data_IF_542801417106
#
_entry.id   IF_542801417106
#
_cell.length_a   1.000
_cell.length_b   1.000
_cell.length_c   1.000
_cell.angle_alpha   90.00
_cell.angle_beta   90.00
_cell.angle_gamma   90.00
#
_symmetry.space_group_name_H-M   'P 1'
#
loop_
_entity.id
_entity.type
_entity.pdbx_description
1 polymer ?
#
# COMPACT_ATOMS: atom_id res chain seq x y z
N UNK A 1 -2.25 -65.12 -33.79
CA UNK A 1 -1.49 -65.82 -33.12
C UNK A 1 -1.30 -65.17 -31.80
N UNK A 2 -2.18 -65.77 -30.65
CA UNK A 2 -1.55 -64.57 -29.44
C UNK A 2 -1.91 -64.36 -28.83
N UNK A 3 -3.44 -64.18 -27.35
CA UNK A 3 -4.05 -63.00 -26.58
C UNK A 3 -2.50 -63.48 -25.14
N UNK A 4 -3.02 -62.74 -24.04
CA UNK A 4 -3.91 -62.05 -23.53
C UNK A 4 -4.10 -60.93 -22.74
N UNK A 5 -5.96 -60.18 -22.22
CA UNK A 5 -6.01 -59.75 -20.97
C UNK A 5 -5.41 -58.96 -19.65
N UNK A 6 -6.18 -57.53 -19.41
CA UNK A 6 -6.45 -57.07 -18.07
C UNK A 6 -5.40 -57.26 -17.12
N UNK A 7 -5.94 -56.19 -16.03
CA UNK A 7 -7.52 -55.59 -15.58
C UNK A 7 -7.67 -53.75 -15.03
N UNK A 8 -8.30 -53.46 -14.50
CA UNK A 8 -9.07 -52.34 -13.80
C UNK A 8 -8.62 -52.30 -12.07
N UNK A 9 -8.73 -50.56 -12.36
CA UNK A 9 -9.08 -49.90 -10.99
C UNK A 9 -7.77 -49.30 -10.18
N UNK A 10 -7.89 -48.70 -10.18
CA UNK A 10 -7.77 -47.89 -8.38
C UNK A 10 -7.84 -46.10 -8.82
N UNK A 11 -8.18 -45.61 -8.07
CA UNK A 11 -7.93 -43.83 -7.53
C UNK A 11 -6.93 -43.48 -6.66
N UNK A 12 -6.46 -42.22 -7.19
CA UNK A 12 -5.59 -41.87 -6.09
C UNK A 12 -5.12 -40.23 -6.71
N UNK A 13 -6.51 -39.62 -6.32
CA UNK A 13 -5.95 -37.90 -6.82
C UNK A 13 -5.01 -37.82 -5.11
N UNK A 14 -3.73 -37.30 -5.80
CA UNK A 14 -3.32 -36.25 -4.87
C UNK A 14 -2.51 -35.13 -5.42
N UNK A 15 -3.57 -34.18 -5.80
CA UNK A 15 -3.24 -32.81 -6.62
C UNK A 15 -2.77 -32.38 -5.14
N UNK A 16 -1.97 -32.27 -4.47
CA UNK A 16 -1.89 -31.31 -3.32
C UNK A 16 -1.23 -30.16 -3.88
N UNK A 17 -1.91 -29.37 -4.18
CA UNK A 17 -2.07 -28.07 -4.33
C UNK A 17 -0.87 -27.65 -3.55
N UNK A 18 0.35 -27.53 -2.99
CA UNK A 18 1.46 -26.46 -2.70
C UNK A 18 0.75 -25.33 -2.85
N UNK A 19 0.29 -24.91 -1.95
CA UNK A 19 0.15 -23.39 -1.75
C UNK A 19 0.92 -22.41 -1.81
N UNK A 20 1.99 -22.44 -2.57
CA UNK A 20 2.98 -21.75 -2.54
C UNK A 20 2.64 -20.11 -1.92
N UNK A 21 2.65 -20.05 -0.69
CA UNK A 21 2.41 -18.55 0.28
C UNK A 21 2.93 -17.65 -0.37
N UNK A 22 2.15 -16.62 -1.33
CA UNK A 22 3.05 -15.86 -2.35
C UNK A 22 3.84 -14.93 -1.22
N UNK A 23 5.34 -14.79 -1.53
CA UNK A 23 6.10 -13.72 -0.80
C UNK A 23 5.22 -13.18 -0.29
N UNK A 24 4.89 -12.44 1.40
CA UNK A 24 4.61 -10.95 1.66
C UNK A 24 5.41 -10.07 1.23
N UNK A 25 5.10 -9.73 0.15
CA UNK A 25 5.61 -7.85 -0.12
C UNK A 25 5.26 -6.92 0.70
N UNK A 26 6.13 -6.38 1.26
CA UNK A 26 6.56 -5.05 2.17
C UNK A 26 7.66 -4.14 1.48
N UNK A 27 7.03 -2.67 2.02
CA UNK A 27 8.19 -2.08 1.86
C UNK A 27 8.69 -1.77 3.24
N UNK A 28 8.66 -2.19 4.01
CA UNK A 28 8.35 -1.87 5.38
C UNK A 28 9.80 -3.09 5.95
N UNK A 29 11.22 -2.45 6.13
CA UNK A 29 11.99 -3.38 6.77
C UNK A 29 11.72 -3.06 8.59
N UNK A 30 13.37 -4.19 8.80
CA UNK A 30 13.18 -4.58 9.90
C UNK A 30 13.19 -3.14 10.84
N UNK A 31 14.00 -2.41 10.18
CA UNK A 31 14.77 -0.82 10.73
C UNK A 31 13.67 0.44 10.97
N UNK A 32 12.92 0.15 9.52
CA UNK A 32 11.45 0.92 9.23
C UNK A 32 10.80 0.64 10.63
N UNK A 33 10.19 -0.37 10.79
CA UNK A 33 9.57 -0.60 12.04
C UNK A 33 9.99 -0.33 13.38
N UNK A 34 11.16 -0.50 13.67
CA UNK A 34 11.78 -0.11 15.06
C UNK A 34 12.00 1.46 14.92
N UNK A 35 12.74 2.03 13.58
CA UNK A 35 12.34 4.00 13.94
C UNK A 35 11.05 4.59 13.92
N UNK A 36 9.74 3.64 13.26
CA UNK A 36 8.56 3.66 13.41
C UNK A 36 8.70 4.03 14.70
N UNK A 37 8.31 2.85 15.49
CA UNK A 37 8.37 2.75 16.98
C UNK A 37 8.84 3.56 17.82
N UNK A 38 9.87 3.90 17.83
CA UNK A 38 10.34 5.28 18.26
C UNK A 38 10.47 6.47 18.15
N UNK A 39 9.38 6.43 16.79
CA UNK A 39 9.18 8.34 16.30
C UNK A 39 10.26 8.98 15.63
N UNK A 40 11.19 8.14 15.39
CA UNK A 40 12.32 8.79 14.69
C UNK A 40 12.57 8.57 13.34
N UNK A 41 11.39 7.45 12.73
CA UNK A 41 11.54 7.57 11.39
C UNK A 41 10.75 8.86 10.31
N UNK A 42 12.09 9.76 9.86
CA UNK A 42 11.52 10.85 9.22
C UNK A 42 10.97 10.95 7.96
N UNK A 43 11.23 9.71 7.14
CA UNK A 43 10.84 9.17 5.41
C UNK A 43 9.92 8.71 5.56
N UNK A 44 8.79 8.54 6.48
CA UNK A 44 7.72 7.46 6.73
C UNK A 44 6.72 7.49 5.41
N UNK A 45 6.74 8.40 4.95
CA UNK A 45 6.27 8.18 3.57
C UNK A 45 6.42 7.41 2.38
N UNK A 46 7.80 7.72 2.55
CA UNK A 46 8.31 6.94 1.18
C UNK A 46 7.87 5.21 1.08
N UNK A 47 6.73 4.74 2.38
CA UNK A 47 6.71 3.41 2.83
C UNK A 47 5.14 3.60 3.17
N UNK A 48 4.81 4.20 3.90
CA UNK A 48 3.29 4.09 4.46
C UNK A 48 2.57 4.73 3.23
N UNK A 49 1.43 5.00 2.99
CA UNK A 49 0.39 5.33 1.71
C UNK A 49 0.12 4.37 0.77
N UNK A 50 0.14 5.02 -0.48
CA UNK A 50 -0.49 4.68 -1.77
C UNK A 50 1.22 4.41 -2.83
N UNK A 51 1.59 3.25 -2.99
CA UNK A 51 2.78 3.49 -3.79
C UNK A 51 2.55 2.70 -5.12
N UNK A 52 2.45 3.02 -6.31
CA UNK A 52 2.57 2.48 -7.71
C UNK A 52 3.73 1.73 -7.90
N UNK A 53 3.69 0.04 -8.17
CA UNK A 53 5.16 -0.01 -8.15
C UNK A 53 4.87 -1.72 -8.93
N UNK A 54 5.94 -2.07 -9.37
CA UNK A 54 5.82 -3.56 -9.86
C UNK A 54 6.39 -5.06 -9.10
N UNK A 55 5.42 -5.61 -9.03
CA UNK A 55 5.95 -6.84 -8.79
C UNK A 55 5.72 -8.30 -9.23
N UNK A 56 6.95 -9.04 -9.52
CA UNK A 56 7.21 -9.67 -10.15
C UNK A 56 6.81 -9.90 -11.46
N UNK A 57 6.63 -8.81 -12.44
CA UNK A 57 6.32 -8.07 -13.63
C UNK A 57 4.87 -7.73 -13.53
N UNK A 58 3.96 -7.88 -12.56
CA UNK A 58 2.47 -7.11 -12.59
C UNK A 58 2.52 -5.67 -12.04
N UNK A 59 2.17 -5.11 -12.95
CA UNK A 59 2.09 -3.46 -12.30
C UNK A 59 0.61 -3.49 -10.96
N UNK A 60 1.25 -2.55 -10.65
CA UNK A 60 -0.41 -2.17 -9.40
C UNK A 60 0.35 -1.57 -8.07
N UNK A 61 -0.54 -1.37 -6.98
CA UNK A 61 -0.32 -0.45 -6.13
C UNK A 61 0.04 -1.22 -4.63
N UNK A 62 1.16 -0.85 -4.11
CA UNK A 62 1.09 -0.83 -2.43
C UNK A 62 0.81 -0.39 -1.80
N UNK A 63 -0.37 -0.28 -0.74
CA UNK A 63 -1.09 0.21 0.37
C UNK A 63 -0.81 -0.50 1.82
N UNK A 64 -0.34 1.02 2.70
CA UNK A 64 -0.07 0.53 3.83
C UNK A 64 -0.75 1.48 4.53
N UNK A 65 -0.36 0.87 5.79
CA UNK A 65 -1.56 2.26 7.05
C UNK A 65 -1.21 1.78 8.18
N UNK A 66 -1.21 2.98 9.40
CA UNK A 66 -1.18 2.55 10.32
C UNK A 66 -2.47 2.31 11.22
N UNK A 67 -3.10 1.53 11.51
CA UNK A 67 -4.38 1.30 12.68
C UNK A 67 -4.43 0.22 13.05
N UNK A 68 -3.34 0.59 14.64
CA UNK A 68 -3.37 -0.33 15.28
C UNK A 68 -4.57 -1.29 16.38
N UNK A 69 -5.71 -0.40 16.16
CA UNK A 69 -6.81 -0.83 17.11
C UNK A 69 -7.82 -1.60 15.97
N UNK A 70 -7.50 -1.86 14.87
CA UNK A 70 -8.23 -2.61 13.87
C UNK A 70 -8.32 -3.48 14.26
N UNK A 71 -9.62 -4.43 13.68
CA UNK A 71 -9.85 -5.48 13.69
C UNK A 71 -9.50 -6.02 12.43
N UNK A 72 -9.53 -5.41 11.13
CA UNK A 72 -9.19 -5.67 10.14
C UNK A 72 -9.14 -4.06 8.76
N UNK A 73 -8.57 -3.83 8.49
CA UNK A 73 -8.29 -3.07 6.80
C UNK A 73 -8.66 -3.77 5.84
N UNK A 74 -9.50 -2.80 5.01
CA UNK A 74 -9.43 -2.93 3.64
C UNK A 74 -9.62 -2.23 2.34
N UNK A 75 -8.76 -1.86 1.72
CA UNK A 75 -8.82 -0.91 0.66
C UNK A 75 -10.22 -0.97 -0.38
N UNK A 76 -10.93 0.40 -0.20
CA UNK A 76 -11.95 0.51 -1.41
C UNK A 76 -11.72 1.48 -2.08
N UNK A 77 -12.37 1.45 -3.80
CA UNK A 77 -11.57 2.21 -4.61
C UNK A 77 -12.59 2.25 -5.67
N UNK A 78 -12.65 3.18 -7.10
CA UNK A 78 -12.87 2.44 -7.88
C UNK A 78 -12.71 1.14 -8.92
N UNK A 79 -11.89 0.81 -8.92
CA UNK A 79 -10.98 -0.42 -9.23
C UNK A 79 -12.41 -1.85 -8.30
N UNK A 80 -12.52 -1.68 -7.30
CA UNK A 80 -13.41 -2.34 -7.46
C UNK A 80 -14.81 -2.30 -6.41
N UNK A 81 -15.43 -1.50 -7.10
CA UNK A 81 -16.62 -0.74 -7.23
C UNK A 81 -16.88 -0.83 -5.92
N UNK A 82 -15.79 -0.20 -5.00
CA UNK A 82 -16.15 0.19 -3.41
C UNK A 82 -16.73 -0.52 -2.78
N UNK A 83 -15.98 -2.06 -3.08
CA UNK A 83 -16.43 -3.68 -1.84
C UNK A 83 -15.36 -3.47 -0.92
N UNK A 84 -15.85 -3.41 0.24
CA UNK A 84 -15.48 -3.41 1.51
C UNK A 84 -14.75 -4.61 1.64
N UNK A 85 -15.39 -6.00 1.06
CA UNK A 85 -14.44 -7.53 1.20
C UNK A 85 -13.65 -7.70 0.16
N UNK A 86 -13.34 -7.10 -1.14
CA UNK A 86 -12.37 -7.20 -2.07
C UNK A 86 -10.95 -7.67 -1.76
N UNK A 87 -10.67 -6.39 -1.06
CA UNK A 87 -8.75 -6.33 -1.14
C UNK A 87 -8.74 -6.31 0.57
N UNK A 88 -8.93 -7.09 1.44
CA UNK A 88 -8.08 -6.87 2.58
C UNK A 88 -6.50 -6.98 3.02
N UNK A 89 -6.54 -6.20 3.91
CA UNK A 89 -5.04 -5.74 3.82
C UNK A 89 -4.04 -7.03 5.23
N UNK A 90 -3.15 -7.16 5.19
CA UNK A 90 -2.62 -8.17 6.54
C UNK A 90 -2.12 -6.92 7.36
N UNK A 91 -1.97 -7.44 8.58
CA UNK A 91 -1.38 -7.07 9.84
C UNK A 91 0.07 -7.22 9.71
N UNK A 92 0.85 -6.38 9.75
CA UNK A 92 2.56 -6.98 10.23
C UNK A 92 2.92 -6.59 11.25
N UNK A 93 2.61 -8.38 11.92
CA UNK A 93 2.99 -8.38 13.52
C UNK A 93 2.66 -7.87 14.33
N UNK A 94 2.86 -6.75 15.07
CA UNK A 94 2.37 -5.73 16.14
C UNK A 94 2.83 -4.63 16.06
N UNK A 95 2.99 -4.15 15.00
CA UNK A 95 3.49 -2.88 14.48
C UNK A 95 2.01 -2.12 14.70
N UNK A 96 1.04 -2.71 14.12
CA UNK A 96 -0.16 -2.04 13.91
C UNK A 96 -0.35 -1.12 12.69
N UNK A 97 0.64 -1.81 12.12
CA UNK A 97 0.42 -1.53 10.23
C UNK A 97 -0.04 -2.51 9.65
N UNK A 98 -0.94 -1.66 8.35
CA UNK A 98 -1.76 -3.21 7.54
C UNK A 98 -1.19 -2.68 6.26
N UNK A 99 -0.86 -3.86 5.48
CA UNK A 99 -0.25 -3.26 4.40
C UNK A 99 -0.53 -4.73 3.30
N UNK A 100 -0.06 -4.41 2.25
CA UNK A 100 -1.39 -5.42 0.56
C UNK A 100 -0.70 -5.16 -0.08
N UNK A 101 -0.18 -5.39 -1.79
CA UNK A 101 -0.63 -5.46 -2.69
C UNK A 101 -1.81 -5.70 -3.56
N UNK A 102 -2.11 -4.47 -4.49
CA UNK A 102 -3.52 -4.97 -5.18
C UNK A 102 -2.99 -4.63 -6.70
N UNK A 103 -3.17 -5.79 -7.34
CA UNK A 103 -2.71 -6.00 -8.63
C UNK A 103 -3.56 -5.17 -9.45
N UNK A 104 -2.84 -4.69 -10.82
CA UNK A 104 -3.64 -3.53 -11.73
C UNK A 104 -4.54 -2.40 -10.57
N UNK A 105 -4.19 -2.15 -10.19
CA UNK A 105 -4.11 -0.70 -9.51
C UNK A 105 -2.94 0.28 -10.22
N UNK A 106 -3.63 1.34 -10.58
CA UNK A 106 -3.25 2.26 -11.51
C UNK A 106 -2.85 3.98 -11.05
N UNK A 107 -1.76 4.73 -11.24
CA UNK A 107 -1.78 5.68 -11.24
C UNK A 107 -3.35 6.59 -11.75
N UNK A 108 -3.88 7.44 -10.81
CA UNK A 108 -5.25 8.48 -11.06
C UNK A 108 -6.26 7.25 -10.34
N UNK A 109 -6.07 6.29 -9.48
CA UNK A 109 -7.35 5.50 -8.94
C UNK A 109 -7.59 5.95 -7.66
N UNK A 110 -9.41 6.04 -7.63
CA UNK A 110 -9.60 6.65 -6.13
C UNK A 110 -9.33 5.56 -4.91
N UNK A 111 -9.01 5.85 -4.43
CA UNK A 111 -9.55 4.67 -2.54
C UNK A 111 -9.68 5.73 -1.71
N UNK A 112 -10.03 4.95 -0.39
CA UNK A 112 -10.10 4.83 1.02
C UNK A 112 -9.58 3.58 1.29
N UNK A 113 -9.60 3.39 3.19
CA UNK A 113 -9.18 2.57 3.82
C UNK A 113 -10.50 2.54 4.60
N UNK A 114 -11.18 0.98 4.23
CA UNK A 114 -12.07 0.68 5.26
C UNK A 114 -11.73 -0.06 6.76
N UNK A 115 -11.88 0.72 7.77
CA UNK A 115 -11.47 0.05 8.56
C UNK A 115 -12.55 -0.48 9.72
N UNK A 116 -12.35 -1.44 10.19
CA UNK A 116 -13.32 -1.87 10.84
C UNK A 116 -12.24 -2.20 12.77
N UNK A 117 -13.16 -1.36 13.79
CA UNK A 117 -12.31 -1.46 14.96
C UNK A 117 -12.77 -2.83 15.86
N UNK A 118 -11.68 -2.80 16.41
CA UNK A 118 -12.02 -3.81 17.73
C UNK A 118 -13.19 -4.01 18.67
N UNK A 119 -13.33 -2.36 18.53
CA UNK A 119 -14.30 -1.95 19.75
C UNK A 119 -15.42 -1.54 19.34
N UNK A 120 -16.50 -2.21 19.90
CA UNK A 120 -17.73 -1.62 19.51
C UNK A 120 -18.44 -1.34 18.34
N UNK A 121 -18.18 -2.25 17.51
CA UNK A 121 -18.54 -3.19 16.17
C UNK A 121 -18.25 -1.18 14.91
N UNK A 122 -17.30 -0.14 15.76
CA UNK A 122 -17.29 1.21 14.68
C UNK A 122 -16.80 0.50 13.64
N UNK A 123 -17.65 1.29 12.46
CA UNK A 123 -16.56 0.71 11.24
C UNK A 123 -16.92 2.52 10.46
N UNK A 124 -15.65 2.65 9.68
CA UNK A 124 -15.88 3.42 8.87
C UNK A 124 -15.10 3.68 7.89
N UNK A 125 -15.47 4.68 6.53
CA UNK A 125 -14.38 4.39 5.45
C UNK A 125 -13.43 5.81 5.65
N UNK A 126 -11.88 5.42 5.54
CA UNK A 126 -11.09 7.17 6.06
C UNK A 126 -10.58 7.23 4.55
N UNK A 127 -9.92 8.47 4.34
CA UNK A 127 -8.91 8.78 3.38
C UNK A 127 -7.49 8.38 3.98
N UNK A 128 -6.71 8.51 2.96
CA UNK A 128 -4.94 8.06 3.62
C UNK A 128 -4.68 8.95 4.11
N UNK A 129 -4.31 8.74 5.39
CA UNK A 129 -3.49 9.97 6.29
C UNK A 129 -2.21 10.35 5.31
N UNK A 130 -1.09 9.55 4.39
CA UNK A 130 -0.38 9.26 4.01
C UNK A 130 -0.70 9.41 2.72
N UNK A 131 -1.92 9.86 2.02
CA UNK A 131 -2.33 10.12 0.62
C UNK A 131 -1.21 11.27 0.10
N UNK A 132 -0.97 11.41 -1.33
CA UNK A 132 -0.26 12.17 -1.88
C UNK A 132 -1.20 13.41 -2.96
N UNK A 133 -2.13 12.88 -3.09
CA UNK A 133 -3.64 13.27 -3.68
C UNK A 133 -4.68 12.99 -3.54
N UNK A 134 -5.95 14.41 -3.46
CA UNK A 134 -7.12 13.98 -2.93
C UNK A 134 -7.93 14.52 -4.11
N UNK A 135 -9.49 13.97 -4.19
CA UNK A 135 -10.88 14.22 -4.82
C UNK A 135 -10.84 15.67 -4.13
N UNK A 136 -11.61 16.67 -5.30
CA UNK A 136 -11.67 18.06 -5.15
C UNK A 136 -13.17 17.57 -4.02
N UNK A 137 -13.21 18.64 -2.97
CA UNK A 137 -14.17 18.71 -2.32
C UNK A 137 -15.43 19.20 -2.83
N UNK A 138 -16.71 18.56 -2.30
CA UNK A 138 -16.73 17.92 -1.27
C UNK A 138 -16.10 15.89 -0.76
N UNK A 139 -15.42 15.73 -2.16
CA UNK A 139 -15.55 14.74 -2.30
C UNK A 139 -13.94 14.22 -1.47
N UNK A 140 -13.97 13.09 -0.95
CA UNK A 140 -13.01 12.42 -0.12
C UNK A 140 -12.02 11.27 0.04
N UNK A 141 -12.15 10.96 -1.25
CA UNK A 141 -10.79 10.03 -1.77
C UNK A 141 -9.79 10.09 -1.74
N UNK A 142 -8.48 9.31 -1.42
CA UNK A 142 -7.11 9.66 -1.85
C UNK A 142 -7.47 9.13 -3.70
N UNK A 143 -6.03 9.57 -3.93
CA UNK A 143 -5.59 9.11 -5.57
C UNK A 143 -4.70 8.34 -5.42
N UNK A 144 -4.22 7.67 -5.84
CA UNK A 144 -2.89 6.79 -6.25
C UNK A 144 -1.74 7.91 -6.85
N UNK A 145 -1.43 8.19 -6.45
CA UNK A 145 -0.71 8.98 -6.82
C UNK A 145 1.33 8.95 -6.99
N UNK A 146 2.04 9.47 -7.96
CA UNK A 146 3.22 9.43 -7.29
C UNK A 146 4.15 11.10 -7.98
N UNK A 147 5.55 10.76 -7.14
CA UNK A 147 5.81 12.34 -6.99
C UNK A 147 7.00 12.00 -7.93
N UNK A 148 6.64 12.01 -9.30
CA UNK A 148 7.62 11.47 -10.23
C UNK A 148 8.30 13.03 -11.24
N UNK A 149 8.40 14.32 -10.34
CA UNK A 149 7.97 15.80 -11.14
C UNK A 149 9.12 15.88 -11.32
N UNK A 150 10.13 16.07 -13.09
CA UNK A 150 11.39 16.53 -13.42
C UNK A 150 11.99 18.25 -12.88
N UNK A 151 12.10 18.27 -11.60
CA UNK A 151 12.46 19.59 -11.64
C UNK A 151 13.54 20.16 -12.07
N UNK A 152 13.25 21.81 -12.47
CA UNK A 152 14.45 22.37 -13.39
C UNK A 152 14.82 23.23 -12.41
N UNK A 153 15.16 23.26 -11.14
CA UNK A 153 15.56 24.55 -10.55
C UNK A 153 16.74 23.94 -9.55
N UNK A 154 17.37 23.30 -10.23
CA UNK A 154 18.71 23.05 -9.90
C UNK A 154 19.72 24.17 -9.12
N UNK A 155 20.47 25.02 -10.36
CA UNK A 155 20.85 26.66 -9.90
C UNK A 155 20.38 26.93 -8.54
N UNK A 156 19.19 26.81 -8.56
CA UNK A 156 18.49 27.83 -7.07
C UNK A 156 18.60 27.26 -5.79
N UNK A 157 18.74 25.51 -5.72
CA UNK A 157 18.62 24.74 -4.88
C UNK A 157 20.20 24.78 -4.26
N UNK A 158 20.85 25.04 -5.09
CA UNK A 158 22.37 24.63 -5.01
C UNK A 158 23.04 26.55 -4.32
N UNK A 159 22.38 27.37 -4.26
CA UNK A 159 22.37 28.50 -3.82
C UNK A 159 21.26 29.22 -2.80
N UNK A 160 20.29 28.32 -2.58
CA UNK A 160 19.39 28.33 -1.68
C UNK A 160 20.17 28.57 -0.13
N UNK A 161 20.82 28.11 0.16
CA UNK A 161 21.34 28.45 1.61
C UNK A 161 21.94 29.86 1.77
N UNK A 162 22.77 30.23 0.85
CA UNK A 162 23.43 31.99 1.32
C UNK A 162 22.29 32.77 1.21
N UNK A 163 21.15 32.58 -0.22
CA UNK A 163 19.99 33.24 -0.38
C UNK A 163 18.81 33.56 0.80
N UNK A 164 18.93 32.26 1.89
CA UNK A 164 18.17 32.12 2.62
C UNK A 164 19.00 32.54 4.49
N UNK A 165 19.96 32.84 4.11
CA UNK A 165 20.41 33.50 5.29
C UNK A 165 20.16 34.51 6.25
N UNK A 166 20.25 34.38 7.93
CA UNK A 166 19.62 34.90 8.49
C UNK A 166 19.82 36.65 7.92
N UNK A 167 21.07 37.23 7.78
CA UNK A 167 21.38 38.49 6.96
C UNK A 167 20.58 39.34 5.36
N UNK A 168 19.88 37.95 4.58
CA UNK A 168 19.96 38.23 3.52
C UNK A 168 18.50 38.76 3.55
N UNK A 169 18.39 39.22 2.58
CA UNK A 169 16.90 40.48 2.43
C UNK A 169 15.86 39.79 2.05
N UNK A 170 15.18 39.08 2.81
CA UNK A 170 13.86 39.02 2.51
C UNK A 170 12.50 39.64 2.41
N UNK A 171 11.71 39.94 1.01
CA UNK A 171 10.60 40.31 1.00
C UNK A 171 9.86 39.76 0.58
N UNK A 172 8.23 39.44 1.23
CA UNK A 172 7.42 38.57 1.45
C UNK A 172 5.89 39.31 0.31
N UNK A 173 5.35 38.55 -0.25
CA UNK A 173 3.78 39.07 -0.82
C UNK A 173 2.86 38.76 -0.52
#
# INVERSE_FOLDING_TARGET
MTKPQNPTGLSGGDSTGHLIARPRVSLLTSDDLYLFNEGSHFRLYDKLGAHPMTLDGTEGTYFAVWAPSAESVSVIGDFNGWDKARHPLEARDRSGIWEGFIPQVRHGALYKYHVRSRYRGYRVDKADPFGFFWEQPPRTAAVVWDLAYPWHDGEWMAGRGARNALGAPICVY
#
